data_IF_536763119790
#
_entry.id   IF_536763119790
#
_cell.length_a   1.000
_cell.length_b   1.000
_cell.length_c   1.000
_cell.angle_alpha   90.00
_cell.angle_beta   90.00
_cell.angle_gamma   90.00
#
_symmetry.space_group_name_H-M   'P 1'
#
loop_
_entity.id
_entity.type
_entity.pdbx_description
1 polymer ?
#
# COMPACT_ATOMS: atom_id res chain seq x y z
N UNK A 1 -6.28 -7.20 8.04
CA UNK A 1 -5.68 -7.06 6.30
C UNK A 1 -5.59 -6.10 6.47
N UNK A 2 -4.61 -5.16 5.82
CA UNK A 2 -4.32 -3.91 5.89
C UNK A 2 -5.30 -3.08 4.90
N UNK A 3 -5.65 -2.09 5.27
CA UNK A 3 -6.75 -1.18 4.96
C UNK A 3 -5.84 0.31 4.45
N UNK A 4 -4.85 0.56 5.07
CA UNK A 4 -4.38 2.08 4.66
C UNK A 4 -2.91 1.78 4.16
N UNK A 5 -1.94 2.93 3.35
CA UNK A 5 -0.56 2.70 3.42
C UNK A 5 0.05 2.75 4.11
N UNK A 6 -0.22 2.73 5.67
CA UNK A 6 0.84 3.16 6.75
C UNK A 6 0.63 1.27 7.26
N UNK A 7 -0.82 0.54 7.38
CA UNK A 7 -0.80 -0.71 7.22
C UNK A 7 0.56 -1.32 6.50
N UNK A 8 0.79 -1.50 5.68
CA UNK A 8 1.77 -2.00 4.29
C UNK A 8 3.19 -1.35 4.75
N UNK A 9 3.29 -0.61 5.48
CA UNK A 9 4.52 -0.23 5.81
C UNK A 9 5.02 -0.62 7.06
N UNK A 10 3.87 -1.23 8.16
CA UNK A 10 4.02 -2.14 9.58
C UNK A 10 4.22 -3.56 9.14
N UNK A 11 4.32 -3.96 7.62
CA UNK A 11 4.47 -5.55 7.82
C UNK A 11 5.61 -5.49 7.05
N UNK A 12 6.39 -6.85 7.60
CA UNK A 12 7.96 -6.90 7.43
C UNK A 12 8.09 -7.43 5.77
N UNK A 13 8.97 -6.90 4.49
CA UNK A 13 8.82 -7.21 3.71
C UNK A 13 8.71 -8.41 3.16
N UNK A 14 9.61 -9.71 3.77
CA UNK A 14 9.40 -11.20 3.89
C UNK A 14 7.99 -11.44 3.77
N UNK A 15 7.21 -10.86 4.43
CA UNK A 15 5.50 -11.37 4.69
C UNK A 15 4.51 -10.54 3.73
N UNK A 16 5.03 -9.84 2.45
CA UNK A 16 4.35 -9.15 1.89
C UNK A 16 3.60 -9.76 0.76
N UNK A 17 4.80 -11.14 -0.02
CA UNK A 17 3.86 -11.85 -1.13
C UNK A 17 2.64 -12.30 -0.12
N UNK A 18 2.89 -13.24 0.94
CA UNK A 18 1.46 -13.77 1.80
C UNK A 18 0.56 -12.51 2.26
N UNK A 19 0.88 -11.46 2.41
CA UNK A 19 -0.19 -9.99 2.36
C UNK A 19 -0.78 -9.93 0.89
N UNK A 20 0.13 -9.99 0.02
CA UNK A 20 -0.54 -9.66 -1.28
C UNK A 20 -2.12 -10.88 -1.37
N UNK A 21 -1.66 -11.79 -1.19
CA UNK A 21 -2.36 -13.14 -1.48
C UNK A 21 -3.19 -13.11 -0.88
N UNK A 22 -3.58 -12.80 0.49
CA UNK A 22 -4.59 -12.21 1.17
C UNK A 22 -5.70 -10.90 0.74
N UNK A 23 -5.02 -10.11 0.08
CA UNK A 23 -5.95 -8.90 0.05
C UNK A 23 -6.13 -9.20 -1.81
N UNK A 24 -5.77 -10.12 -2.70
CA UNK A 24 -6.36 -9.97 -3.86
C UNK A 24 -7.44 -11.62 -3.24
N UNK A 25 -7.34 -12.15 -2.15
CA UNK A 25 -8.54 -13.16 -2.26
C UNK A 25 -9.36 -12.80 -1.33
N UNK A 26 -8.75 -11.53 -0.71
CA UNK A 26 -10.34 -10.99 0.38
C UNK A 26 -10.92 -9.40 -0.86
N UNK A 27 -10.52 -9.54 -1.96
CA UNK A 27 -10.95 -8.40 -2.89
C UNK A 27 -10.58 -6.93 -2.06
N UNK A 28 -9.38 -7.00 -1.58
CA UNK A 28 -9.10 -5.46 -0.63
C UNK A 28 -8.40 -5.01 -1.38
N UNK A 29 -7.40 -5.65 -1.97
CA UNK A 29 -6.15 -4.84 -3.32
C UNK A 29 -6.96 -3.71 -4.02
N UNK A 30 -7.87 -3.52 -4.45
CA UNK A 30 -8.47 -2.48 -5.51
C UNK A 30 -8.42 -1.39 -4.64
N UNK A 31 -9.59 -1.48 -3.13
CA UNK A 31 -9.50 -0.28 -2.44
C UNK A 31 -8.42 0.43 -1.70
N UNK A 32 -7.21 -0.60 -1.63
CA UNK A 32 -6.16 -0.62 -0.89
C UNK A 32 -5.67 0.45 -1.75
N UNK A 33 -5.16 -0.16 -3.52
CA UNK A 33 -4.67 0.38 -4.48
C UNK A 33 -5.73 2.44 -5.11
N UNK A 34 -6.82 2.33 -4.67
CA UNK A 34 -7.34 3.79 -4.51
C UNK A 34 -6.72 4.51 -3.24
N UNK A 35 -6.68 3.85 -2.71
CA UNK A 35 -6.50 4.98 -0.97
C UNK A 35 -4.95 5.33 -1.93
N UNK A 36 -4.13 4.50 -2.11
CA UNK A 36 -2.53 4.95 -2.41
C UNK A 36 -2.19 6.10 -3.00
N UNK A 37 -3.37 5.56 -4.42
CA UNK A 37 -3.17 6.85 -5.60
C UNK A 37 -3.55 7.96 -5.29
N UNK A 38 -4.89 8.42 -3.99
CA UNK A 38 -4.86 9.07 -3.66
C UNK A 38 -4.10 10.38 -2.50
N UNK A 39 -3.35 9.43 -1.99
CA UNK A 39 -2.35 9.56 -1.09
C UNK A 39 -1.14 10.57 -1.77
N UNK A 40 -0.90 9.80 -3.09
CA UNK A 40 -0.02 10.26 -3.90
C UNK A 40 -0.27 11.16 -4.66
N UNK A 41 -1.43 11.78 -4.88
CA UNK A 41 -2.16 12.96 -5.51
C UNK A 41 -2.81 14.13 -4.56
N UNK A 42 -2.38 13.96 -2.85
CA UNK A 42 -2.66 14.87 -1.96
C UNK A 42 -1.75 15.61 -1.82
N UNK A 43 -2.13 17.24 -1.23
CA UNK A 43 -1.27 18.32 -1.11
C UNK A 43 0.21 18.19 -0.23
N UNK A 44 -0.54 17.32 0.69
CA UNK A 44 0.25 17.35 1.95
C UNK A 44 1.69 15.90 0.92
N UNK A 45 2.44 16.80 1.75
CA UNK A 45 3.82 16.13 1.38
C UNK A 45 4.13 14.62 1.93
N UNK A 46 3.56 14.50 2.94
CA UNK A 46 3.84 13.61 4.16
C UNK A 46 2.67 12.36 3.50
N UNK A 47 1.34 12.59 3.19
CA UNK A 47 1.04 11.66 2.51
C UNK A 47 1.22 11.27 1.38
N UNK A 48 2.11 12.43 0.60
CA UNK A 48 2.52 11.65 -0.74
C UNK A 48 3.49 10.60 -0.47
N UNK A 49 4.47 11.28 0.59
CA UNK A 49 5.70 10.20 0.79
C UNK A 49 5.18 8.48 1.27
N UNK A 50 3.88 8.79 2.21
CA UNK A 50 3.32 7.32 2.14
C UNK A 50 3.39 6.59 1.38
N UNK A 51 2.39 7.08 0.55
CA UNK A 51 2.22 6.62 -0.78
C UNK A 51 3.39 6.39 -1.91
N UNK A 52 4.21 6.76 -1.88
CA UNK A 52 5.32 6.48 -2.50
C UNK A 52 5.83 5.23 -1.92
N UNK A 53 5.97 5.24 -0.51
CA UNK A 53 6.62 4.18 -0.02
C UNK A 53 5.94 3.09 0.08
N UNK A 54 4.52 2.97 0.32
CA UNK A 54 3.47 1.65 0.17
C UNK A 54 3.61 0.99 -1.10
N UNK A 55 3.99 1.65 -2.25
CA UNK A 55 3.90 1.01 -3.41
C UNK A 55 5.31 0.62 -3.51
N UNK A 56 6.24 0.97 -3.51
CA UNK A 56 7.43 0.70 -3.22
C UNK A 56 7.63 -0.32 -2.52
N UNK A 57 7.25 -0.68 -1.63
CA UNK A 57 7.15 -2.01 -0.33
C UNK A 57 6.65 -2.61 -1.03
N UNK A 58 5.54 -2.93 -1.62
CA UNK A 58 4.89 -3.60 -2.27
C UNK A 58 5.42 -4.45 -3.63
N UNK A 59 6.63 -4.09 -3.89
CA UNK A 59 7.52 -4.26 -4.95
C UNK A 59 6.74 -3.64 -6.33
N UNK A 60 6.07 -2.43 -6.74
CA UNK A 60 6.01 -1.99 -7.79
C UNK A 60 7.16 -0.87 -7.83
N UNK A 61 7.54 -0.94 -9.46
CA UNK A 61 8.35 0.22 -9.75
C UNK A 61 7.82 1.89 -9.64
N UNK A 62 8.58 2.55 -9.52
CA UNK A 62 8.03 4.21 -9.33
C UNK A 62 7.65 4.78 -10.64
#
# INVERSE_FOLDING_TARGET
MPSAPDDLLAIPAEQMPDTMRGLIRNKALTPLMARIHRDLRSEDPALRQQGSLALRHMGFPE
#
